data_IF_388040529442
#
_entry.id   IF_388040529442
#
_cell.length_a   1.000
_cell.length_b   1.000
_cell.length_c   1.000
_cell.angle_alpha   90.00
_cell.angle_beta   90.00
_cell.angle_gamma   90.00
#
_symmetry.space_group_name_H-M   'P 1'
#
loop_
_entity.id
_entity.type
_entity.pdbx_description
1 polymer ?
#
# COMPACT_ATOMS: atom_id res chain seq x y z
N UNK A 1 -12.80 -17.94 -24.18
CA UNK A 1 -12.04 -18.28 -22.71
C UNK A 1 -12.49 -16.99 -22.30
N UNK A 2 -13.16 -16.68 -20.97
CA UNK A 2 -13.61 -15.62 -20.51
C UNK A 2 -12.24 -14.33 -20.06
N UNK A 3 -12.17 -12.96 -19.98
CA UNK A 3 -11.36 -12.23 -20.03
C UNK A 3 -12.02 -11.19 -18.99
N UNK A 4 -11.50 -11.02 -17.53
CA UNK A 4 -11.17 -10.58 -16.47
C UNK A 4 -10.67 -8.72 -16.64
N UNK A 5 -11.75 -8.13 -16.25
CA UNK A 5 -11.11 -6.17 -15.62
C UNK A 5 -11.56 -6.18 -15.09
N UNK A 6 -11.42 -5.57 -14.10
CA UNK A 6 -11.62 -4.02 -12.91
C UNK A 6 -12.12 -3.13 -13.37
N UNK A 7 -13.25 -2.44 -13.54
CA UNK A 7 -14.41 -1.62 -13.74
C UNK A 7 -13.73 -0.31 -13.42
N UNK A 8 -13.62 1.06 -14.56
CA UNK A 8 -12.41 2.13 -14.70
C UNK A 8 -12.13 2.72 -12.98
N UNK A 9 -13.55 2.97 -12.27
CA UNK A 9 -13.98 3.35 -11.10
C UNK A 9 -12.85 2.91 -9.95
N UNK A 10 -13.06 1.42 -10.13
CA UNK A 10 -12.73 0.43 -9.18
C UNK A 10 -11.09 0.33 -8.96
N UNK A 11 -10.32 0.37 -10.68
CA UNK A 11 -9.53 0.44 -10.67
C UNK A 11 -8.14 0.73 -9.75
N UNK A 12 -8.62 2.48 -9.73
CA UNK A 12 -8.35 3.33 -9.15
C UNK A 12 -7.68 3.28 -7.62
N UNK A 13 -8.82 2.01 -6.96
CA UNK A 13 -8.59 1.53 -5.89
C UNK A 13 -7.57 0.57 -5.46
N UNK A 14 -6.52 -0.48 -6.63
CA UNK A 14 -5.78 -1.05 -6.96
C UNK A 14 -4.66 -0.85 -6.58
N UNK A 15 -3.52 -1.31 -6.62
CA UNK A 15 -2.31 -1.17 -6.49
C UNK A 15 -1.54 -0.93 -8.27
N UNK A 16 -0.48 -0.20 -8.78
CA UNK A 16 -0.33 0.14 -10.21
C UNK A 16 -0.02 -1.06 -10.69
N UNK A 17 0.59 -2.25 -10.15
CA UNK A 17 0.63 -3.19 -11.16
C UNK A 17 -0.85 -4.12 -11.54
N UNK A 18 -1.93 -4.22 -10.31
CA UNK A 18 -2.72 -4.48 -10.77
C UNK A 18 -4.23 -3.03 -12.29
N UNK A 19 -3.56 -2.26 -11.71
CA UNK A 19 -4.19 -0.99 -12.78
C UNK A 19 -3.56 -1.33 -14.27
N UNK A 20 -2.42 -1.63 -14.30
CA UNK A 20 -1.26 -2.11 -15.59
C UNK A 20 -1.94 -3.41 -16.10
N UNK A 21 -2.24 -4.26 -15.25
CA UNK A 21 -3.04 -5.47 -16.04
C UNK A 21 -4.50 -5.95 -16.22
N UNK A 22 -5.02 -4.96 -15.38
CA UNK A 22 -6.47 -5.22 -15.28
C UNK A 22 -7.57 -3.64 -15.79
N UNK A 23 -6.87 -2.95 -15.93
CA UNK A 23 -7.51 -1.93 -16.35
C UNK A 23 -8.57 -2.02 -17.76
N UNK A 24 -9.60 -1.09 -18.16
CA UNK A 24 -10.33 -1.93 -19.38
C UNK A 24 -9.82 -1.13 -20.76
N UNK A 25 -8.92 0.26 -20.32
CA UNK A 25 -8.36 0.91 -21.21
C UNK A 25 -6.91 0.57 -21.19
N UNK A 26 -6.25 -0.15 -20.44
CA UNK A 26 -4.88 -0.87 -20.50
C UNK A 26 -4.69 -2.54 -21.34
N UNK A 27 -5.90 -3.00 -21.31
CA UNK A 27 -6.11 -4.66 -21.33
C UNK A 27 -7.05 -4.90 -22.48
N UNK A 28 -6.55 -5.37 -23.81
CA UNK A 28 -7.09 -6.07 -24.52
C UNK A 28 -8.41 -6.41 -24.66
N UNK A 29 -9.41 -6.44 -25.74
CA UNK A 29 -10.52 -6.61 -25.47
C UNK A 29 -12.00 -6.29 -25.17
N UNK A 30 -11.66 -4.77 -24.42
CA UNK A 30 -12.60 -3.83 -24.05
C UNK A 30 -12.86 -2.58 -24.43
N UNK A 31 -12.25 -2.09 -25.66
CA UNK A 31 -12.43 -0.91 -26.19
C UNK A 31 -12.62 0.01 -25.44
N UNK A 32 -13.55 0.63 -25.64
CA UNK A 32 -13.71 1.96 -24.36
C UNK A 32 -14.66 1.89 -23.61
N UNK A 33 -14.89 0.56 -23.26
CA UNK A 33 -15.97 -0.09 -21.96
C UNK A 33 -15.58 0.69 -20.56
N UNK A 34 -16.45 0.85 -19.60
CA UNK A 34 -15.80 1.63 -18.33
C UNK A 34 -16.25 0.09 -17.68
N UNK A 35 -16.89 -0.72 -17.95
CA UNK A 35 -17.29 -1.88 -16.70
C UNK A 35 -18.41 -1.70 -15.79
N UNK A 36 -18.87 -0.49 -16.38
CA UNK A 36 -20.29 -0.08 -15.03
C UNK A 36 -21.04 -0.85 -15.65
N UNK A 37 -21.34 -1.37 -16.59
CA UNK A 37 -22.91 -2.24 -17.07
C UNK A 37 -23.59 -2.86 -15.34
N UNK A 38 -22.66 -3.73 -15.05
CA UNK A 38 -23.78 -4.01 -13.70
C UNK A 38 -24.17 -2.95 -13.10
N UNK A 39 -23.41 -2.00 -12.62
CA UNK A 39 -23.80 -0.82 -11.15
C UNK A 39 -24.92 -0.57 -12.04
N UNK A 40 -25.06 -0.24 -13.58
CA UNK A 40 -25.59 0.65 -14.00
C UNK A 40 -27.31 0.12 -13.56
N UNK A 41 -27.31 -1.61 -13.81
CA UNK A 41 -28.30 -2.44 -13.98
C UNK A 41 -28.71 -2.35 -12.54
N UNK A 42 -27.76 -2.68 -11.38
CA UNK A 42 -28.20 -2.76 -10.47
C UNK A 42 -29.16 -1.45 -9.43
N UNK A 43 -28.55 -0.44 -10.80
CA UNK A 43 -29.54 0.79 -9.93
C UNK A 43 -30.69 1.10 -10.56
N UNK A 44 -30.58 0.69 -11.72
CA UNK A 44 -31.99 0.52 -12.13
C UNK A 44 -33.07 0.30 -11.29
N UNK A 45 -32.71 -1.49 -11.10
CA UNK A 45 -33.74 -1.97 -10.16
C UNK A 45 -33.89 -1.43 -8.74
N UNK A 46 -33.13 -1.01 -8.33
CA UNK A 46 -32.77 -0.62 -6.87
C UNK A 46 -34.17 -0.51 -6.39
N UNK A 47 -34.95 0.17 -6.94
CA UNK A 47 -36.43 0.72 -6.16
C UNK A 47 -37.42 -0.82 -6.21
N UNK A 48 -36.90 -1.45 -6.23
CA UNK A 48 -37.57 -3.13 -6.05
C UNK A 48 -36.74 -3.48 -5.12
N UNK A 49 -35.99 -3.52 -4.32
CA UNK A 49 -34.95 -3.80 -3.04
C UNK A 49 -36.53 -3.81 -1.73
N UNK A 50 -36.97 -2.53 -1.79
CA UNK A 50 -37.73 -2.41 -0.68
C UNK A 50 -39.09 -3.53 -1.15
N UNK A 51 -39.54 -3.72 -2.00
CA UNK A 51 -40.90 -4.66 -2.15
C UNK A 51 -40.48 -5.83 -2.16
N UNK A 52 -39.66 -6.93 -2.91
CA UNK A 52 -39.21 -7.55 -2.93
C UNK A 52 -38.07 -8.20 -1.34
N UNK A 53 -37.83 -7.54 -0.91
CA UNK A 53 -37.63 -7.49 1.04
C UNK A 53 -38.46 -8.66 1.11
N UNK A 54 -39.93 -8.25 1.21
CA UNK A 54 -41.11 -8.95 1.76
C UNK A 54 -42.04 -9.87 1.12
N UNK A 55 -41.27 -9.81 0.18
CA UNK A 55 -42.68 -10.65 -1.13
C UNK A 55 -41.76 -12.58 -0.97
N UNK A 56 -42.46 -13.19 -1.53
CA UNK A 56 -41.90 -14.79 -1.80
C UNK A 56 -41.53 -14.80 -2.40
N UNK A 57 -40.82 -16.27 -2.72
CA UNK A 57 -39.36 -16.41 -3.25
C UNK A 57 -39.56 -16.73 -4.99
N UNK A 58 -40.73 -17.25 -5.29
CA UNK A 58 -41.15 -16.96 -6.68
C UNK A 58 -42.08 -15.93 -7.31
N UNK A 59 -42.54 -15.08 -6.33
CA UNK A 59 -42.99 -13.34 -6.72
C UNK A 59 -41.33 -12.65 -6.92
N UNK A 60 -40.34 -12.71 -6.01
CA UNK A 60 -38.94 -12.05 -6.36
C UNK A 60 -38.81 -12.65 -7.89
N UNK A 61 -38.57 -13.70 -8.03
CA UNK A 61 -38.21 -14.27 -9.09
C UNK A 61 -39.05 -13.85 -10.53
N UNK A 62 -39.79 -13.86 -10.43
CA UNK A 62 -40.96 -13.55 -11.48
C UNK A 62 -40.95 -11.69 -11.74
N UNK A 63 -40.76 -11.13 -10.55
CA UNK A 63 -41.04 -9.53 -10.59
C UNK A 63 -39.44 -8.98 -11.23
N UNK A 64 -38.25 -9.84 -10.84
CA UNK A 64 -37.12 -9.46 -11.29
C UNK A 64 -37.07 -10.09 -12.85
N UNK A 65 -37.42 -11.11 -12.94
CA UNK A 65 -37.51 -11.77 -14.53
C UNK A 65 -38.25 -10.90 -15.71
N UNK A 66 -39.16 -10.25 -15.24
CA UNK A 66 -40.34 -9.20 -16.19
C UNK A 66 -39.42 -8.12 -15.92
N UNK A 67 -38.67 -7.45 -14.81
CA UNK A 67 -38.24 -6.20 -14.83
C UNK A 67 -36.49 -5.90 -16.03
N UNK A 68 -36.19 -7.05 -16.08
CA UNK A 68 -34.80 -7.71 -17.11
C UNK A 68 -35.48 -7.74 -18.43
N UNK A 69 -36.92 -8.33 -18.70
CA UNK A 69 -37.22 -7.78 -19.70
C UNK A 69 -37.66 -6.89 -20.67
N UNK A 70 -38.38 -6.24 -19.52
CA UNK A 70 -38.49 -4.96 -19.46
C UNK A 70 -37.33 -3.83 -20.75
N UNK A 71 -36.78 -4.14 -19.25
CA UNK A 71 -35.00 -3.37 -19.56
C UNK A 71 -34.09 -3.47 -20.81
N UNK A 72 -34.64 -4.74 -21.59
CA UNK A 72 -34.26 -5.46 -22.64
C UNK A 72 -34.72 -4.90 -23.55
N UNK A 73 -35.99 -4.71 -23.49
CA UNK A 73 -36.91 -4.25 -24.29
C UNK A 73 -37.03 -2.94 -24.76
N UNK A 74 -36.49 -1.68 -23.62
CA UNK A 74 -36.26 -0.59 -23.86
C UNK A 74 -35.52 0.11 -24.39
N UNK A 75 -34.04 -0.64 -23.33
CA UNK A 75 -32.60 -0.46 -24.07
C UNK A 75 -32.67 -1.03 -25.51
N UNK A 76 -33.48 -1.96 -26.01
CA UNK A 76 -33.38 -2.27 -27.84
C UNK A 76 -33.96 -1.17 -28.88
N UNK A 77 -34.72 -0.59 -28.20
CA UNK A 77 -35.31 0.63 -28.67
C UNK A 77 -34.21 2.22 -29.18
N UNK A 78 -33.47 1.70 -27.96
CA UNK A 78 -32.36 2.95 -27.76
C UNK A 78 -31.13 2.71 -28.31
N UNK A 79 -30.94 1.58 -28.46
CA UNK A 79 -29.55 1.08 -29.87
C UNK A 79 -28.94 1.33 -30.23
N UNK A 80 -29.58 2.16 -31.68
CA UNK A 80 -29.07 2.87 -32.76
C UNK A 80 -28.27 3.69 -32.09
N UNK A 81 -29.14 4.73 -31.11
CA UNK A 81 -28.59 5.79 -30.57
C UNK A 81 -27.13 5.96 -29.61
N UNK A 82 -27.30 4.52 -29.32
CA UNK A 82 -26.43 4.34 -28.46
C UNK A 82 -24.82 3.84 -29.42
N UNK A 83 -25.31 2.79 -29.99
CA UNK A 83 -24.03 2.87 -31.27
C UNK A 83 -23.86 3.72 -31.78
N UNK A 84 -24.56 4.70 -32.26
CA UNK A 84 -24.13 6.00 -32.97
C UNK A 84 -23.37 7.01 -31.78
N UNK A 85 -23.62 7.24 -30.87
CA UNK A 85 -23.42 7.74 -29.66
C UNK A 85 -21.38 6.93 -29.92
N UNK A 86 -21.47 6.22 -29.27
CA UNK A 86 -20.53 5.15 -28.68
C UNK A 86 -19.72 5.26 -30.05
N UNK A 87 -19.58 4.95 -31.33
CA UNK A 87 -18.94 5.36 -32.50
C UNK A 87 -18.62 7.06 -32.59
N UNK A 88 -19.21 7.96 -32.53
CA UNK A 88 -18.80 9.44 -32.67
C UNK A 88 -17.52 9.23 -31.36
N UNK A 89 -18.05 8.89 -29.85
CA UNK A 89 -16.79 9.24 -28.93
C UNK A 89 -15.64 8.16 -29.42
N UNK A 90 -15.74 6.91 -29.79
CA UNK A 90 -13.91 6.25 -30.56
C UNK A 90 -13.58 6.90 -31.71
N UNK A 91 -14.60 8.18 -32.72
CA UNK A 91 -13.79 9.25 -33.86
C UNK A 91 -13.26 10.06 -33.06
N UNK A 92 -14.11 10.87 -32.25
CA UNK A 92 -13.42 11.96 -31.20
C UNK A 92 -11.60 11.25 -30.50
N UNK A 93 -11.98 10.11 -29.83
CA UNK A 93 -10.65 9.57 -29.48
C UNK A 93 -9.54 9.46 -30.21
N UNK A 94 -9.52 8.58 -31.23
CA UNK A 94 -8.98 8.29 -32.41
C UNK A 94 -8.27 9.29 -33.17
N UNK A 95 -8.85 10.38 -33.11
CA UNK A 95 -8.46 11.80 -33.72
C UNK A 95 -7.36 12.42 -33.01
N UNK A 96 -8.02 12.40 -31.07
CA UNK A 96 -6.93 12.87 -30.41
C UNK A 96 -5.70 12.10 -30.32
N UNK A 97 -5.78 10.60 -30.31
CA UNK A 97 -4.74 9.82 -29.92
C UNK A 97 -3.86 10.13 -31.15
N UNK A 98 -4.55 10.10 -32.90
CA UNK A 98 -3.67 10.36 -33.88
C UNK A 98 -2.72 11.91 -33.76
N UNK A 99 -3.21 12.90 -33.59
CA UNK A 99 -2.49 13.95 -33.54
C UNK A 99 -1.70 13.45 -32.37
N UNK A 100 -1.70 12.99 -31.29
CA UNK A 100 -0.63 13.00 -30.09
C UNK A 100 0.66 12.64 -30.39
N UNK A 101 0.18 11.03 -31.45
CA UNK A 101 1.04 10.22 -32.19
C UNK A 101 1.63 11.06 -33.04
N UNK A 102 1.21 11.61 -33.90
CA UNK A 102 2.03 12.38 -34.80
C UNK A 102 3.27 13.46 -34.31
N UNK A 103 2.29 14.34 -33.25
CA UNK A 103 3.23 15.17 -32.36
C UNK A 103 4.29 14.20 -31.51
N UNK A 104 4.65 13.51 -31.28
CA UNK A 104 5.28 12.96 -30.57
C UNK A 104 6.32 12.39 -31.63
N UNK A 105 5.96 12.00 -33.10
CA UNK A 105 7.18 11.79 -33.89
C UNK A 105 7.95 10.19 -33.80
N UNK A 106 7.30 9.56 -32.71
CA UNK A 106 7.99 8.11 -32.91
C UNK A 106 6.86 7.09 -33.46
N UNK A 107 7.85 6.24 -33.89
CA UNK A 107 6.88 5.38 -34.71
C UNK A 107 5.95 4.17 -33.55
N UNK A 108 5.11 3.60 -34.00
CA UNK A 108 3.97 3.36 -33.27
C UNK A 108 4.77 1.83 -32.42
N UNK A 109 5.85 1.15 -33.33
CA UNK A 109 5.96 0.43 -32.93
C UNK A 109 6.84 0.16 -31.29
N UNK A 110 7.90 1.26 -32.04
CA UNK A 110 8.72 1.69 -30.77
C UNK A 110 7.90 1.89 -29.33
N UNK A 111 6.80 2.33 -29.44
CA UNK A 111 5.93 3.16 -28.50
C UNK A 111 4.82 1.31 -27.52
N UNK A 112 5.14 0.76 -28.59
CA UNK A 112 4.45 -0.93 -28.25
C UNK A 112 5.78 -1.26 -27.14
N UNK A 113 6.69 -1.73 -28.02
CA UNK A 113 8.12 -1.54 -27.29
C UNK A 113 8.28 -1.35 -25.96
N UNK A 114 8.38 -0.36 -25.70
CA UNK A 114 8.48 0.75 -24.70
C UNK A 114 7.05 0.53 -23.40
N UNK A 115 6.19 0.24 -24.13
CA UNK A 115 4.82 0.07 -23.52
C UNK A 115 4.79 -1.57 -22.89
N UNK A 116 5.76 -2.61 -23.59
CA UNK A 116 5.63 -4.04 -23.06
C UNK A 116 6.53 -3.72 -22.24
N UNK A 117 8.16 -3.41 -22.04
CA UNK A 117 9.40 -2.45 -21.09
C UNK A 117 8.49 -2.15 -19.97
N UNK A 118 7.31 -1.04 -20.19
CA UNK A 118 6.66 -0.36 -19.04
C UNK A 118 6.49 -1.57 -17.71
N UNK A 119 5.33 -2.36 -18.60
CA UNK A 119 4.38 -2.90 -17.95
C UNK A 119 5.18 -4.36 -17.21
N UNK A 120 6.37 -4.62 -17.72
CA UNK A 120 7.22 -5.95 -17.26
C UNK A 120 7.92 -5.19 -16.07
N UNK A 121 8.73 -4.14 -16.52
CA UNK A 121 9.41 -3.35 -14.98
C UNK A 121 8.66 -3.20 -14.04
N UNK A 122 7.07 -2.74 -14.43
CA UNK A 122 6.35 -2.10 -13.36
C UNK A 122 5.33 -3.26 -12.42
N UNK A 123 5.45 -4.41 -13.55
CA UNK A 123 4.53 -5.79 -12.92
C UNK A 123 5.81 -6.58 -12.30
N UNK A 124 6.59 -6.86 -12.10
CA UNK A 124 8.08 -7.53 -11.74
C UNK A 124 7.67 -7.36 -9.96
N UNK A 125 7.54 -8.36 -9.68
CA UNK A 125 7.12 -8.83 -7.94
C UNK A 125 8.23 -8.08 -7.32
N UNK A 126 7.94 -7.17 -6.15
CA UNK A 126 8.84 -6.95 -5.43
C UNK A 126 9.94 -7.68 -4.88
N UNK A 127 11.18 -7.46 -5.55
CA UNK A 127 12.06 -8.29 -4.99
C UNK A 127 12.07 -8.96 -3.93
N UNK A 128 11.85 -10.09 -3.51
CA UNK A 128 11.90 -10.79 -2.53
C UNK A 128 13.71 -10.88 -1.84
N UNK A 129 14.16 -10.15 -1.04
CA UNK A 129 14.72 -9.83 -0.71
C UNK A 129 15.77 -11.10 -0.44
N UNK A 130 16.49 -11.31 -1.28
CA UNK A 130 17.48 -12.54 -1.44
C UNK A 130 18.73 -11.85 -2.23
N UNK A 131 19.27 -11.46 -2.25
CA UNK A 131 21.05 -10.98 -2.34
C UNK A 131 21.66 -10.45 -0.75
N UNK A 132 21.04 -10.62 0.15
CA UNK A 132 21.80 -10.49 1.48
C UNK A 132 21.25 -11.08 2.76
N UNK A 133 21.53 -12.34 2.17
CA UNK A 133 20.95 -13.39 3.14
C UNK A 133 22.39 -13.92 4.31
N UNK A 134 23.31 -13.77 4.25
CA UNK A 134 24.02 -13.25 4.96
C UNK A 134 24.52 -12.39 5.79
N UNK A 135 23.91 -10.91 5.04
CA UNK A 135 24.06 -9.37 5.80
C UNK A 135 22.91 -9.54 6.39
N UNK A 136 21.59 -10.04 6.11
CA UNK A 136 20.04 -10.08 6.57
C UNK A 136 20.59 -11.26 7.66
N UNK A 137 21.24 -12.27 8.11
CA UNK A 137 21.23 -13.03 8.85
C UNK A 137 22.24 -12.30 10.05
N UNK A 138 23.16 -11.65 10.21
CA UNK A 138 24.07 -10.91 10.69
C UNK A 138 22.95 -9.21 11.13
N UNK A 139 22.19 -9.03 10.17
CA UNK A 139 21.47 -7.74 10.79
C UNK A 139 20.31 -8.41 11.30
N UNK A 140 19.87 -9.44 11.07
CA UNK A 140 19.02 -10.02 12.33
C UNK A 140 19.43 -10.21 13.55
N UNK A 141 20.62 -11.01 13.57
CA UNK A 141 21.11 -11.27 14.83
C UNK A 141 21.29 -10.06 15.56
N UNK A 142 22.27 -8.65 15.03
CA UNK A 142 21.78 -7.47 15.70
C UNK A 142 20.60 -7.15 15.94
N UNK A 143 19.58 -6.94 15.41
CA UNK A 143 18.35 -6.84 15.89
C UNK A 143 17.96 -7.91 16.92
N UNK A 144 18.01 -8.97 16.64
CA UNK A 144 17.72 -9.92 18.34
C UNK A 144 18.05 -9.43 19.11
N UNK A 145 19.90 -9.19 19.41
CA UNK A 145 20.53 -8.67 20.15
C UNK A 145 20.26 -6.91 21.37
N UNK A 146 19.38 -6.77 20.49
CA UNK A 146 19.00 -5.11 20.42
C UNK A 146 17.99 -5.28 21.28
N UNK A 147 17.40 -6.21 20.95
CA UNK A 147 16.10 -6.57 21.61
C UNK A 147 16.03 -7.94 23.04
N UNK A 148 17.28 -8.42 23.13
CA UNK A 148 18.03 -8.83 24.25
C UNK A 148 18.47 -7.66 25.37
N UNK A 149 18.82 -6.83 24.35
CA UNK A 149 19.78 -5.85 25.44
C UNK A 149 18.42 -5.06 25.88
N UNK A 150 17.53 -4.90 25.39
CA UNK A 150 16.21 -4.08 25.81
C UNK A 150 15.55 -5.21 26.87
N UNK A 151 15.47 -6.44 26.48
CA UNK A 151 15.23 -7.23 27.29
C UNK A 151 15.54 -7.08 28.62
N UNK A 152 16.97 -6.87 28.93
CA UNK A 152 17.83 -6.82 29.93
C UNK A 152 17.68 -5.78 30.57
N UNK A 153 17.61 -4.79 30.19
CA UNK A 153 17.11 -3.19 30.61
C UNK A 153 16.37 -3.31 31.12
N UNK A 154 14.88 -3.40 30.43
CA UNK A 154 13.48 -3.50 30.97
C UNK A 154 13.73 -4.44 32.51
N UNK A 155 14.21 -5.95 32.44
CA UNK A 155 14.85 -6.92 33.66
C UNK A 155 15.39 -6.33 34.57
N UNK A 156 16.06 -4.83 34.48
CA UNK A 156 17.76 -4.40 35.41
C UNK A 156 16.42 -3.60 35.93
N UNK A 157 15.38 -2.63 35.39
CA UNK A 157 14.46 -1.82 35.64
C UNK A 157 13.42 -2.73 36.27
N UNK A 158 12.90 -3.29 36.38
CA UNK A 158 12.17 -3.83 37.34
C UNK A 158 12.65 -4.36 38.30
N UNK A 159 13.83 -4.55 38.40
CA UNK A 159 14.48 -5.29 39.35
C UNK A 159 14.60 -4.09 40.10
N UNK A 160 15.17 -3.15 39.70
CA UNK A 160 15.28 -1.79 40.44
C UNK A 160 13.94 -1.07 41.44
N UNK A 161 12.67 -1.92 40.74
CA UNK A 161 11.86 -1.14 41.65
C UNK A 161 11.82 -1.97 43.19
N UNK A 162 11.90 -1.31 44.30
CA UNK A 162 12.14 -1.01 45.18
C UNK A 162 10.91 -2.02 46.40
N UNK A 163 11.36 -2.93 47.04
CA UNK A 163 9.50 -3.60 47.46
C UNK A 163 8.51 -2.67 48.46
N UNK A 164 7.42 -2.05 47.42
CA UNK A 164 6.70 -0.95 48.35
C UNK A 164 5.24 -1.60 48.11
N UNK A 165 4.51 -2.29 49.06
CA UNK A 165 3.12 -2.18 49.04
C UNK A 165 2.35 -4.14 48.41
N UNK A 166 2.14 -4.73 49.53
CA UNK A 166 1.59 -5.78 48.92
C UNK A 166 0.69 -6.39 47.65
N UNK A 167 -0.42 -5.39 47.41
CA UNK A 167 -1.08 -5.69 46.04
C UNK A 167 -0.22 -5.80 44.87
N UNK A 168 1.31 -4.86 44.99
CA UNK A 168 2.16 -4.16 43.87
C UNK A 168 2.85 -5.59 43.33
N UNK A 169 3.56 -6.28 44.70
CA UNK A 169 4.24 -7.52 44.55
C UNK A 169 3.74 -8.58 43.60
N UNK A 170 2.47 -9.28 43.32
CA UNK A 170 2.21 -9.65 42.52
C UNK A 170 1.93 -9.68 41.06
N UNK A 171 1.24 -8.23 40.92
CA UNK A 171 1.97 -7.93 39.51
C UNK A 171 3.67 -7.76 39.05
N UNK A 172 3.96 -7.28 39.79
CA UNK A 172 5.72 -6.82 39.67
C UNK A 172 6.24 -8.34 39.18
N UNK A 173 5.97 -8.93 40.38
CA UNK A 173 6.80 -10.50 40.54
C UNK A 173 6.02 -11.25 39.20
N UNK A 174 5.08 -10.77 38.62
CA UNK A 174 4.61 -11.82 37.57
C UNK A 174 5.70 -11.14 36.46
N UNK A 175 5.98 -9.85 36.14
CA UNK A 175 6.08 -9.13 35.19
C UNK A 175 7.65 -8.91 35.16
N UNK A 176 8.54 -9.04 36.69
CA UNK A 176 9.94 -10.08 36.46
C UNK A 176 9.76 -11.31 35.94
N UNK A 177 9.23 -12.23 36.45
CA UNK A 177 9.13 -13.58 35.54
C UNK A 177 9.08 -13.51 34.33
N UNK A 178 7.96 -12.80 33.89
CA UNK A 178 7.82 -13.07 32.10
C UNK A 178 8.89 -12.13 31.49
N UNK A 179 9.59 -11.19 31.74
CA UNK A 179 10.98 -10.03 31.20
C UNK A 179 12.12 -11.62 31.60
N UNK A 180 11.90 -12.03 32.39
CA UNK A 180 13.08 -13.20 32.82
C UNK A 180 13.31 -14.36 31.68
N UNK A 181 12.42 -14.47 31.44
CA UNK A 181 11.41 -15.69 30.31
C UNK A 181 12.12 -15.05 29.10
N UNK A 182 11.54 -14.12 28.94
CA UNK A 182 11.55 -14.13 27.36
C UNK A 182 12.73 -13.13 27.26
N UNK A 183 13.67 -12.93 27.86
CA UNK A 183 15.30 -12.69 27.82
C UNK A 183 16.41 -13.89 27.71
N UNK A 184 15.86 -15.17 28.54
CA UNK A 184 15.95 -16.31 28.29
C UNK A 184 15.93 -17.27 26.67
N UNK A 185 14.51 -16.38 26.37
CA UNK A 185 14.38 -17.41 24.76
C UNK A 185 15.33 -16.40 23.85
N UNK A 186 15.41 -15.12 24.11
CA UNK A 186 16.20 -14.13 23.32
C UNK A 186 17.52 -15.11 22.98
N UNK A 187 18.06 -15.37 24.22
CA UNK A 187 19.23 -15.09 24.64
C UNK A 187 19.82 -16.98 23.73
N UNK A 188 18.68 -17.64 24.06
CA UNK A 188 18.78 -19.57 22.96
C UNK A 188 18.39 -18.84 21.46
N UNK A 189 17.80 -17.97 21.05
CA UNK A 189 17.57 -17.62 19.39
C UNK A 189 18.87 -16.91 18.73
N UNK A 190 19.76 -16.12 19.51
CA UNK A 190 20.83 -15.14 19.27
C UNK A 190 21.53 -16.46 19.57
N UNK A 191 22.12 -16.92 20.27
CA UNK A 191 22.87 -18.58 20.08
C UNK A 191 22.88 -19.66 18.66
N UNK A 192 21.60 -19.80 18.44
CA UNK A 192 21.24 -20.75 17.34
C UNK A 192 21.67 -20.35 16.07
N UNK A 193 21.54 -18.91 15.80
CA UNK A 193 21.57 -18.39 14.89
C UNK A 193 23.16 -18.01 14.68
N UNK A 194 24.09 -17.72 15.74
CA UNK A 194 25.36 -17.31 15.79
C UNK A 194 26.19 -18.63 15.49
N UNK A 195 25.45 -19.85 15.77
CA UNK A 195 25.86 -21.02 15.56
C UNK A 195 25.82 -21.57 14.57
N UNK A 196 24.50 -21.03 13.50
CA UNK A 196 24.41 -21.16 12.28
C UNK A 196 25.08 -20.63 10.94
N UNK A 197 25.82 -19.04 11.55
CA UNK A 197 26.90 -18.34 10.47
C UNK A 197 28.27 -19.31 9.67
N UNK A 198 28.73 -18.74 9.38
CA UNK A 198 30.11 -18.83 8.52
C UNK A 198 30.85 -19.04 9.55
N UNK A 199 32.31 -18.95 8.65
CA UNK A 199 33.52 -18.78 9.42
C UNK A 199 33.71 -16.77 9.17
N UNK A 200 33.62 -16.02 7.33
CA UNK A 200 33.59 -14.98 7.19
C UNK A 200 32.15 -13.88 8.01
N UNK A 201 31.31 -14.66 8.65
CA UNK A 201 30.61 -13.44 8.96
C UNK A 201 30.28 -13.35 10.19
N UNK A 202 30.98 -14.98 10.97
CA UNK A 202 31.86 -14.44 12.80
C UNK A 202 32.78 -13.46 12.61
N UNK A 203 33.64 -13.64 11.52
CA UNK A 203 34.75 -12.60 11.86
C UNK A 203 34.33 -10.99 11.52
N UNK A 204 33.01 -11.18 10.66
CA UNK A 204 32.46 -10.06 10.39
C UNK A 204 31.60 -9.28 11.53
N UNK A 205 30.54 -10.24 11.73
CA UNK A 205 30.38 -10.54 13.75
C UNK A 205 31.19 -9.82 15.36
N UNK A 206 32.56 -10.34 14.81
CA UNK A 206 33.33 -10.20 15.72
C UNK A 206 34.01 -8.78 15.52
N UNK A 207 34.37 -7.94 14.32
CA UNK A 207 34.76 -6.36 14.12
C UNK A 207 33.11 -5.93 14.31
N UNK A 208 31.89 -6.36 14.07
CA UNK A 208 31.26 -5.43 14.46
C UNK A 208 30.97 -5.24 16.39
N UNK A 209 31.62 -6.49 17.06
CA UNK A 209 30.84 -6.82 18.48
C UNK A 209 32.18 -5.96 19.49
N UNK A 210 33.39 -5.45 18.62
CA UNK A 210 34.81 -4.94 18.96
C UNK A 210 34.70 -3.44 19.45
N UNK A 211 33.59 -3.20 18.67
CA UNK A 211 32.98 -1.35 18.33
C UNK A 211 32.38 -0.77 19.22
N UNK A 212 33.37 -0.27 20.41
CA UNK A 212 32.77 0.14 21.28
C UNK A 212 31.42 1.42 21.16
N UNK A 213 32.05 2.04 19.87
CA UNK A 213 30.89 3.02 19.60
C UNK A 213 30.00 2.20 19.45
N UNK A 214 29.17 1.23 18.42
CA UNK A 214 28.04 0.36 18.75
C UNK A 214 27.55 -0.04 19.68
N UNK A 215 28.34 -0.77 20.74
CA UNK A 215 27.45 -0.49 22.14
C UNK A 215 26.84 0.18 22.69
N UNK A 216 27.35 1.42 22.46
CA UNK A 216 26.92 2.83 23.12
C UNK A 216 26.18 3.32 21.84
N UNK A 217 26.00 3.17 20.78
CA UNK A 217 25.13 3.35 20.10
C UNK A 217 23.53 2.51 20.44
N UNK A 218 24.13 1.68 20.18
CA UNK A 218 22.67 0.46 20.69
C UNK A 218 22.07 0.88 21.96
N UNK A 219 22.76 1.14 23.36
CA UNK A 219 22.23 1.63 24.23
C UNK A 219 21.61 2.56 24.12
N UNK A 220 22.15 3.69 23.37
CA UNK A 220 21.79 5.09 23.28
C UNK A 220 20.26 5.12 22.53
N UNK A 221 19.98 4.09 21.80
CA UNK A 221 18.35 4.27 21.12
C UNK A 221 17.98 3.07 21.41
N UNK A 222 17.96 2.32 22.51
CA UNK A 222 17.27 1.32 23.49
C UNK A 222 16.46 2.36 24.36
N UNK A 223 17.64 3.16 25.44
CA UNK A 223 17.26 3.85 25.97
C UNK A 223 15.83 5.69 25.46
N UNK A 224 15.96 5.50 24.45
CA UNK A 224 15.19 6.32 23.81
C UNK A 224 13.66 5.86 23.35
N UNK A 225 13.90 4.66 23.57
CA UNK A 225 12.46 3.77 23.07
C UNK A 225 12.27 3.28 24.62
N UNK A 226 12.61 3.00 25.60
CA UNK A 226 12.07 2.81 26.48
C UNK A 226 11.48 4.00 27.12
N UNK A 227 12.38 5.59 27.11
CA UNK A 227 11.54 6.32 27.05
C UNK A 227 10.11 6.97 26.56
N UNK A 228 10.11 6.93 25.14
CA UNK A 228 9.10 7.03 24.38
C UNK A 228 7.67 6.20 24.65
N UNK A 229 8.10 4.95 25.00
CA UNK A 229 7.19 3.83 25.76
C UNK A 229 6.17 4.61 27.00
N UNK A 230 7.83 4.91 27.77
CA UNK A 230 6.76 5.61 29.04
C UNK A 230 6.14 6.46 28.99
N UNK A 231 6.72 7.73 28.09
CA UNK A 231 5.79 8.85 28.01
C UNK A 231 4.58 9.22 27.66
N UNK A 232 4.47 7.68 26.22
CA UNK A 232 3.42 7.67 25.98
C UNK A 232 2.63 6.61 27.02
N UNK A 233 2.81 5.50 27.76
CA UNK A 233 1.79 5.08 28.97
C UNK A 233 1.59 6.56 29.97
N UNK A 234 2.09 7.10 30.19
CA UNK A 234 1.62 8.41 31.34
C UNK A 234 0.92 9.17 30.48
N UNK A 235 1.02 9.89 29.22
CA UNK A 235 0.21 10.63 28.50
C UNK A 235 -1.22 9.32 27.80
N UNK A 236 -1.50 8.11 28.12
CA UNK A 236 -2.44 7.67 27.66
C UNK A 236 -2.98 7.68 29.56
N UNK A 237 -2.05 7.68 30.48
CA UNK A 237 -2.65 7.58 31.87
C UNK A 237 -3.36 9.13 32.52
N UNK A 238 -2.98 10.04 31.71
CA UNK A 238 -3.41 11.46 32.19
C UNK A 238 -4.26 11.88 31.35
N UNK A 239 -4.70 11.35 30.18
CA UNK A 239 -6.01 11.56 29.42
C UNK A 239 -7.25 11.64 29.49
N UNK A 240 -7.85 10.36 30.33
CA UNK A 240 -8.55 10.12 31.25
C UNK A 240 -8.69 11.26 32.26
N UNK A 241 -7.99 11.40 32.95
CA UNK A 241 -8.11 12.53 34.41
C UNK A 241 -7.59 13.81 33.95
N UNK A 242 -8.20 14.29 32.33
CA UNK A 242 -7.76 15.78 31.96
C UNK A 242 -9.21 15.54 31.59
N UNK A 243 -10.19 15.06 31.26
CA UNK A 243 -11.61 14.70 30.89
C UNK A 243 -12.51 14.52 31.88
N UNK A 244 -11.97 13.47 32.90
CA UNK A 244 -13.32 13.87 34.15
C UNK A 244 -11.99 13.77 35.32
N UNK A 245 -12.91 14.44 36.44
CA UNK A 245 -12.26 14.90 37.69
C UNK A 245 -12.49 13.69 38.73
N UNK A 246 -11.38 12.68 38.40
CA UNK A 246 -11.03 11.51 38.93
C UNK A 246 -9.82 11.77 39.98
N UNK A 247 -9.60 11.20 41.10
CA UNK A 247 -8.72 11.73 42.57
C UNK A 247 -7.24 12.11 42.44
N UNK A 248 -7.29 12.67 43.40
CA UNK A 248 -5.66 12.78 44.12
C UNK A 248 -4.87 11.94 44.04
N UNK A 249 -5.33 10.70 44.42
CA UNK A 249 -4.94 9.07 44.49
C UNK A 249 -4.16 8.90 43.08
N UNK A 250 -4.57 8.80 41.93
CA UNK A 250 -4.23 8.68 41.12
C UNK A 250 -3.14 9.33 40.46
N UNK A 251 -3.29 10.95 40.51
CA UNK A 251 -2.17 12.13 40.03
C UNK A 251 -0.63 11.53 40.86
N UNK A 252 -1.39 11.40 42.31
CA UNK A 252 -0.02 11.00 43.60
C UNK A 252 0.67 9.47 42.78
N UNK A 253 -0.26 8.54 42.47
CA UNK A 253 0.82 7.43 41.34
C UNK A 253 1.56 7.91 40.30
N UNK A 254 0.91 8.85 39.78
CA UNK A 254 1.79 9.54 38.69
C UNK A 254 2.99 9.94 38.77
N UNK A 255 2.74 10.80 40.06
CA UNK A 255 3.74 11.69 40.28
C UNK A 255 5.34 10.81 40.41
N UNK A 256 5.08 9.73 41.31
CA UNK A 256 5.87 8.56 41.63
C UNK A 256 6.90 8.29 40.95
N UNK A 257 5.92 8.08 39.28
CA UNK A 257 6.63 7.37 38.17
C UNK A 257 7.60 8.61 38.00
N UNK A 258 7.43 9.70 37.94
CA UNK A 258 8.52 10.80 37.38
C UNK A 258 10.02 10.71 37.45
N UNK A 259 10.63 10.16 38.54
CA UNK A 259 12.16 10.13 38.99
C UNK A 259 12.61 9.20 37.96
N UNK A 260 12.15 8.57 37.80
CA UNK A 260 12.21 7.21 36.63
C UNK A 260 12.50 7.13 35.34
N UNK A 261 11.39 8.15 34.91
CA UNK A 261 11.61 9.04 33.39
C UNK A 261 12.62 10.00 33.18
N UNK A 262 13.17 10.60 34.51
CA UNK A 262 13.98 11.81 34.94
C UNK A 262 15.38 11.20 35.12
N UNK A 263 15.57 9.34 35.60
CA UNK A 263 16.87 8.63 34.97
C UNK A 263 17.03 8.07 34.46
N UNK A 264 16.32 8.00 33.29
CA UNK A 264 16.18 7.46 31.96
C UNK A 264 16.66 9.04 30.77
N UNK A 265 16.30 9.79 30.75
CA UNK A 265 16.47 10.60 30.14
C UNK A 265 18.18 11.44 30.53
N UNK A 266 18.52 11.36 31.93
CA UNK A 266 19.54 11.49 32.12
C UNK A 266 21.07 10.47 31.66
N UNK A 267 20.75 9.30 31.53
CA UNK A 267 21.46 8.02 31.06
C UNK A 267 21.16 8.32 30.00
N UNK A 268 20.19 8.56 29.14
CA UNK A 268 20.17 9.00 27.41
C UNK A 268 20.78 9.87 26.81
N UNK A 269 21.16 10.77 27.61
CA UNK A 269 22.06 12.25 27.33
C UNK A 269 23.40 12.25 27.89
N UNK A 270 23.23 11.39 28.43
CA UNK A 270 25.33 10.66 29.03
C UNK A 270 25.88 9.89 28.02
N UNK A 271 25.11 9.58 27.38
CA UNK A 271 25.09 7.91 26.20
C UNK A 271 25.41 8.97 25.05
N UNK A 272 24.61 10.27 25.42
CA UNK A 272 25.16 11.31 23.60
C UNK A 272 26.16 11.63 23.42
N UNK A 273 26.55 12.24 25.09
CA UNK A 273 28.21 12.64 25.41
C UNK A 273 28.89 11.97 24.93
N UNK A 274 28.81 10.97 25.48
CA UNK A 274 29.92 9.90 24.84
C UNK A 274 30.19 9.31 22.96
N UNK A 275 28.88 9.40 23.12
CA UNK A 275 29.42 8.94 21.14
C UNK A 275 30.15 9.89 20.48
N UNK A 276 29.43 11.48 21.14
CA UNK A 276 29.74 12.85 20.64
C UNK A 276 31.02 12.69 20.56
N UNK A 277 31.92 12.56 21.62
CA UNK A 277 33.13 12.27 22.21
C UNK A 277 33.98 10.89 21.48
N UNK A 278 33.02 9.63 21.58
CA UNK A 278 33.74 9.21 19.95
C UNK A 278 34.03 9.43 19.11
N UNK A 279 32.98 10.55 18.32
CA UNK A 279 33.02 11.16 16.74
C UNK A 279 33.62 11.71 16.77
N UNK A 280 34.29 12.71 17.78
CA UNK A 280 35.48 13.94 18.07
C UNK A 280 37.07 13.11 17.74
N UNK A 281 37.01 12.12 18.87
CA UNK A 281 38.00 11.57 18.56
C UNK A 281 38.52 10.43 17.35
N UNK A 282 37.55 10.36 16.28
CA UNK A 282 37.85 9.36 15.20
C UNK A 282 37.63 8.17 15.15
N UNK A 283 37.16 7.91 16.74
CA UNK A 283 36.59 6.14 16.76
C UNK A 283 35.48 5.91 16.72
N UNK A 284 35.02 6.95 15.53
CA UNK A 284 33.09 6.24 15.29
C UNK A 284 33.90 6.48 13.78
N UNK A 285 33.03 5.53 12.87
CA UNK A 285 32.29 5.60 11.13
C UNK A 285 32.74 7.07 10.62
N UNK A 286 33.25 7.24 9.60
CA UNK A 286 33.57 7.67 9.07
C UNK A 286 32.08 8.90 8.77
N UNK A 287 30.88 8.32 8.54
CA UNK A 287 29.38 9.02 7.77
C UNK A 287 28.96 9.16 9.68
N UNK A 288 29.86 8.90 11.09
CA UNK A 288 28.98 8.68 11.82
C UNK A 288 28.12 10.60 12.35
N UNK A 289 26.80 10.61 12.55
CA UNK A 289 26.71 11.51 13.17
C UNK A 289 25.79 11.41 15.01
N UNK A 290 26.36 12.49 15.51
CA UNK A 290 26.11 12.37 17.04
C UNK A 290 24.39 12.48 17.41
N UNK A 291 23.96 11.52 18.27
CA UNK A 291 22.54 12.19 18.33
C UNK A 291 22.04 12.99 19.06
N UNK A 292 20.92 13.49 18.90
CA UNK A 292 20.05 14.54 19.98
C UNK A 292 20.14 14.71 21.37
N UNK A 293 20.31 15.48 21.90
CA UNK A 293 20.27 15.78 23.28
C UNK A 293 19.22 16.29 23.53
N UNK A 294 17.95 15.21 24.64
CA UNK A 294 17.21 16.06 25.23
C UNK A 294 16.68 16.57 25.97
N UNK A 295 16.02 17.82 25.58
CA UNK A 295 15.71 18.85 26.69
C UNK A 295 14.97 18.28 27.61
N UNK A 296 15.34 18.41 29.26
CA UNK A 296 14.36 17.71 30.56
C UNK A 296 13.12 18.95 30.46
N UNK A 297 12.96 19.90 30.30
CA UNK A 297 11.66 20.67 29.94
C UNK A 297 10.67 20.32 28.70
N UNK A 298 11.23 20.13 27.71
CA UNK A 298 10.36 19.97 26.76
C UNK A 298 9.82 18.74 26.67
N UNK A 299 10.56 17.77 26.88
CA UNK A 299 10.29 15.99 27.45
C UNK A 299 8.95 15.95 27.94
N UNK A 300 8.49 16.61 28.64
CA UNK A 300 7.13 15.86 29.46
C UNK A 300 5.75 16.57 28.86
N UNK A 301 6.43 17.69 27.77
CA UNK A 301 5.00 18.31 26.63
C UNK A 301 4.59 17.45 25.89
N UNK A 302 5.40 16.39 25.16
CA UNK A 302 4.59 15.55 23.91
C UNK A 302 4.37 16.05 23.01
N UNK A 303 4.77 17.17 22.44
CA UNK A 303 4.30 17.47 21.27
C UNK A 303 5.48 17.13 20.22
N UNK A 304 4.61 17.26 18.87
CA UNK A 304 5.08 16.62 17.79
C UNK A 304 6.12 16.79 17.04
N UNK A 305 6.83 17.99 17.30
CA UNK A 305 8.06 18.77 16.98
C UNK A 305 9.08 18.75 17.89
N UNK A 306 9.05 17.40 18.91
CA UNK A 306 10.03 17.31 20.03
C UNK A 306 11.22 16.26 19.59
N UNK A 307 12.13 16.54 19.98
CA UNK A 307 13.46 15.75 19.57
C UNK A 307 13.37 14.48 20.16
N UNK A 308 12.56 13.80 20.50
CA UNK A 308 12.27 12.66 21.43
C UNK A 308 11.90 12.01 19.85
N UNK A 309 11.40 12.55 19.27
CA UNK A 309 10.63 11.71 17.80
C UNK A 309 11.59 11.45 16.68
N UNK A 310 12.50 12.90 16.70
CA UNK A 310 13.57 12.39 15.29
C UNK A 310 14.71 11.51 15.34
N UNK A 311 15.46 10.39 14.93
CA UNK A 311 16.36 10.00 15.08
C UNK A 311 17.52 10.02 14.89
N UNK A 312 17.51 11.13 14.55
CA UNK A 312 19.29 11.60 13.68
C UNK A 312 20.34 11.28 14.78
N UNK A 313 21.03 10.38 13.84
CA UNK A 313 22.12 9.48 14.38
C UNK A 313 22.00 8.06 14.58
N UNK A 314 21.05 7.86 14.87
CA UNK A 314 20.37 6.49 15.33
C UNK A 314 19.91 5.59 14.40
N UNK A 315 19.92 6.06 12.82
CA UNK A 315 19.10 5.51 11.73
C UNK A 315 20.04 4.45 11.33
N UNK A 316 19.81 2.91 10.99
CA UNK A 316 20.81 2.18 10.19
C UNK A 316 20.94 2.23 8.55
N UNK A 317 20.30 3.43 8.43
CA UNK A 317 20.28 4.05 6.65
C UNK A 317 21.23 4.63 6.00
N UNK A 318 22.23 4.58 7.20
CA UNK A 318 24.31 5.84 6.56
C UNK A 318 25.09 4.37 5.84
N UNK A 319 24.57 3.01 5.76
CA UNK A 319 25.67 2.33 4.87
C UNK A 319 24.88 2.31 3.24
N UNK A 320 25.05 3.61 2.61
CA UNK A 320 24.75 3.05 1.02
C UNK A 320 25.38 2.50 0.37
N UNK A 321 26.20 1.23 0.18
CA UNK A 321 26.44 0.70 -0.45
C UNK A 321 26.63 0.99 -1.78
N UNK A 322 27.87 1.66 -2.27
CA UNK A 322 27.38 1.46 -3.86
C UNK A 322 27.91 0.52 -4.96
N UNK A 323 27.49 -0.30 -4.46
CA UNK A 323 27.61 -2.23 -5.11
C UNK A 323 26.41 -2.46 -6.29
N UNK A 324 25.28 -1.87 -6.64
CA UNK A 324 24.68 -1.65 -7.69
C UNK A 324 24.33 -0.56 -8.72
N UNK A 325 25.86 -0.83 -9.34
CA UNK A 325 25.64 0.50 -10.45
C UNK A 325 25.28 -0.49 -11.80
N UNK A 326 23.64 -0.13 -11.40
CA UNK A 326 22.53 -0.22 -12.90
C UNK A 326 22.29 0.90 -12.94
N UNK A 327 22.97 1.91 -12.82
CA UNK A 327 22.72 3.45 -13.09
C UNK A 327 23.67 3.54 -14.61
N UNK A 328 24.26 2.43 -15.02
CA UNK A 328 24.87 2.73 -16.62
C UNK A 328 23.94 2.11 -17.55
N UNK A 329 22.93 2.23 -17.45
CA UNK A 329 22.12 2.72 -18.60
C UNK A 329 21.51 3.28 -18.82
N UNK A 330 21.31 4.32 -19.80
CA UNK A 330 20.40 5.20 -20.00
C UNK A 330 18.90 4.70 -19.65
N UNK A 331 17.99 6.21 -18.89
CA UNK A 331 16.76 5.67 -18.48
C UNK A 331 15.87 4.67 -19.93
N UNK A 332 15.36 4.10 -19.58
CA UNK A 332 13.96 3.49 -20.79
C UNK A 332 13.16 4.78 -21.18
N UNK A 333 12.92 4.84 -22.69
CA UNK A 333 12.40 6.15 -23.17
C UNK A 333 10.97 6.32 -22.44
N UNK A 334 9.85 5.30 -22.10
CA UNK A 334 8.96 5.29 -21.64
C UNK A 334 8.89 6.13 -20.08
N UNK A 335 10.01 5.89 -19.81
CA UNK A 335 10.30 7.13 -18.40
C UNK A 335 10.80 8.28 -18.31
N UNK A 336 12.18 8.06 -19.29
CA UNK A 336 12.70 9.74 -19.16
C UNK A 336 12.17 10.53 -20.11
N UNK A 337 11.40 10.09 -21.62
CA UNK A 337 11.13 11.33 -22.48
C UNK A 337 9.51 11.16 -22.17
N UNK A 338 9.18 12.56 -22.30
CA UNK A 338 7.20 12.71 -22.25
C UNK A 338 6.98 12.61 -23.44
N UNK A 339 7.41 12.71 -24.61
CA UNK A 339 7.06 12.56 -25.83
C UNK A 339 6.65 11.49 -26.16
N UNK A 340 7.10 10.19 -25.82
CA UNK A 340 7.39 8.68 -25.80
C UNK A 340 5.90 8.47 -24.63
N UNK A 341 6.51 8.76 -23.53
CA UNK A 341 4.74 8.52 -22.57
C UNK A 341 3.78 9.28 -22.94
N UNK A 342 3.27 10.39 -23.81
CA UNK A 342 1.99 10.86 -24.19
C UNK A 342 1.87 9.61 -25.49
N UNK A 343 2.22 9.38 -26.00
CA UNK A 343 2.78 8.39 -27.13
C UNK A 343 1.88 7.22 -26.75
N UNK A 344 2.64 6.68 -25.81
CA UNK A 344 2.33 5.03 -25.17
C UNK A 344 0.35 5.58 -25.05
N UNK A 345 0.05 6.20 -24.12
CA UNK A 345 -0.60 6.41 -24.23
C UNK A 345 -2.31 6.39 -25.62
N UNK A 346 -1.22 7.77 -26.04
CA UNK A 346 -2.59 7.77 -27.35
C UNK A 346 -2.16 6.59 -28.16
N UNK A 347 -1.37 5.67 -27.80
CA UNK A 347 -1.13 4.24 -28.63
C UNK A 347 -2.29 3.25 -28.41
N UNK A 348 -2.26 3.65 -27.22
CA UNK A 348 -3.40 2.55 -26.21
C UNK A 348 -4.36 2.66 -26.57
N UNK A 349 -4.96 3.87 -26.60
CA UNK A 349 -5.94 4.71 -26.99
C UNK A 349 -6.80 4.18 -28.58
N UNK A 350 -5.87 4.05 -28.97
CA UNK A 350 -6.14 3.85 -30.85
C UNK A 350 -6.22 2.47 -30.83
N UNK A 351 -5.47 1.73 -30.06
CA UNK A 351 -5.97 0.09 -30.04
C UNK A 351 -7.34 -0.04 -29.75
N UNK A 352 -7.44 0.82 -28.68
CA UNK A 352 -8.91 0.49 -28.27
C UNK A 352 -10.45 1.30 -29.34
N UNK A 353 -9.52 2.25 -29.58
CA UNK A 353 -10.76 2.29 -30.75
C UNK A 353 -10.64 1.48 -31.72
N UNK A 354 -9.67 1.23 -32.40
CA UNK A 354 -9.65 -0.11 -33.59
C UNK A 354 -10.43 -1.46 -32.85
N UNK A 355 -10.80 -2.06 -31.86
CA UNK A 355 -11.43 -2.56 -30.57
C UNK A 355 -13.13 -2.32 -30.66
N UNK A 356 -13.19 -0.89 -30.55
CA UNK A 356 -14.61 -0.33 -30.05
C UNK A 356 -15.25 -0.52 -31.09
N UNK A 357 -14.59 0.39 -32.66
CA UNK A 357 -14.95 0.14 -33.70
C UNK A 357 -15.41 -1.23 -34.39
N UNK A 358 -14.52 -2.08 -34.18
CA UNK A 358 -14.92 -3.39 -34.72
C UNK A 358 -16.23 -4.19 -34.25
N UNK A 359 -16.51 -4.09 -32.73
CA UNK A 359 -17.44 -4.38 -31.99
C UNK A 359 -19.06 -3.30 -32.56
N UNK A 360 -19.00 -2.14 -32.37
CA UNK A 360 -19.63 -1.55 -33.12
C UNK A 360 -20.10 -1.83 -34.38
N UNK A 361 -19.25 -2.37 -35.05
CA UNK A 361 -19.85 -2.72 -36.55
C UNK A 361 -20.52 -3.97 -36.75
N UNK A 362 -19.98 -4.87 -35.36
CA UNK A 362 -21.31 -5.81 -35.51
C UNK A 362 -22.32 -5.74 -34.88
N UNK A 363 -22.43 -4.87 -33.98
CA UNK A 363 -23.62 -4.72 -33.44
C UNK A 363 -24.47 -4.35 -34.16
N UNK A 364 -23.89 -3.26 -35.29
CA UNK A 364 -24.27 -2.51 -36.36
C UNK A 364 -25.21 -3.74 -36.88
N UNK A 365 -24.68 -4.42 -37.28
CA UNK A 365 -24.77 -5.37 -38.78
C UNK A 365 -25.76 -6.18 -37.94
N UNK A 366 -25.77 -6.79 -36.65
CA UNK A 366 -26.73 -7.58 -35.88
C UNK A 366 -27.90 -6.80 -35.69
N UNK A 367 -28.13 -5.45 -35.63
CA UNK A 367 -29.40 -4.93 -35.49
C UNK A 367 -30.00 -4.71 -36.81
N UNK A 368 -29.32 -4.67 -38.21
CA UNK A 368 -30.01 -4.23 -39.40
C UNK A 368 -30.41 -5.17 -39.61
N UNK A 369 -29.84 -6.84 -39.60
CA UNK A 369 -30.11 -8.18 -39.88
C UNK A 369 -31.62 -8.00 -39.03
N UNK A 370 -31.55 -8.48 -37.55
CA UNK A 370 -32.95 -8.47 -36.40
C UNK A 370 -34.01 -7.70 -37.27
N UNK A 371 -33.55 -6.28 -37.69
CA UNK A 371 -34.38 -5.57 -38.05
C UNK A 371 -34.94 -6.20 -39.69
N UNK A 372 -34.22 -6.49 -40.28
CA UNK A 372 -34.59 -6.98 -41.44
C UNK A 372 -35.89 -8.15 -41.65
N UNK A 373 -35.37 -9.26 -40.90
CA UNK A 373 -35.95 -10.17 -40.31
C UNK A 373 -37.43 -9.97 -39.82
N UNK A 374 -37.32 -8.91 -38.72
CA UNK A 374 -38.88 -8.53 -38.26
C UNK A 374 -39.36 -7.55 -38.93
N UNK A 375 -38.96 -6.81 -40.41
CA UNK A 375 -39.73 -6.57 -41.12
C UNK A 375 -40.22 -7.66 -42.11
N UNK A 376 -39.40 -8.76 -42.50
CA UNK A 376 -40.11 -9.25 -43.55
C UNK A 376 -41.29 -10.04 -42.77
N UNK A 377 -41.20 -10.63 -41.81
CA UNK A 377 -41.89 -10.89 -40.43
C UNK A 377 -43.16 -10.24 -40.98
N UNK A 378 -43.31 -9.32 -40.31
CA UNK A 378 -44.40 -8.09 -40.47
C UNK A 378 -45.08 -8.01 -41.83
N UNK A 379 -44.43 -8.29 -42.81
CA UNK A 379 -44.93 -8.11 -44.49
C UNK A 379 -45.64 -9.19 -44.77
N UNK A 380 -44.65 -10.30 -44.29
CA UNK A 380 -46.05 -11.88 -44.34
C UNK A 380 -46.94 -11.84 -43.80
N UNK A 381 -47.14 -11.10 -42.23
CA UNK A 381 -48.28 -11.16 -41.80
C UNK A 381 -49.41 -10.37 -42.24
N UNK A 382 -49.42 -8.98 -42.50
CA UNK A 382 -50.10 -8.62 -43.36
C UNK A 382 -50.13 -9.09 -44.54
N UNK A 383 -49.44 -9.28 -45.30
CA UNK A 383 -50.30 -10.58 -46.75
C UNK A 383 -51.40 -11.14 -46.14
N UNK A 384 -50.91 -12.25 -45.25
CA UNK A 384 -52.17 -12.77 -44.69
C UNK A 384 -53.50 -12.68 -44.19
N UNK A 385 -52.97 -11.07 -43.74
CA UNK A 385 -54.25 -10.29 -43.23
C UNK A 385 -54.64 -9.80 -44.51
N UNK A 386 -54.14 -9.58 -45.44
CA UNK A 386 -54.99 -8.65 -46.63
C UNK A 386 -55.04 -7.54 -46.62
N UNK A 387 -53.62 -6.99 -45.75
CA UNK A 387 -53.93 -5.32 -45.14
C UNK A 387 -52.49 -4.55 -46.51
N UNK A 388 -52.50 -3.42 -47.31
CA UNK A 388 -51.23 -3.27 -48.29
C UNK A 388 -51.24 -1.72 -47.52
N UNK A 389 -49.52 -1.30 -47.08
CA UNK A 389 -48.94 -0.29 -46.78
C UNK A 389 -48.30 -0.03 -47.58
N UNK A 390 -48.79 1.28 -48.72
CA UNK A 390 -47.59 1.89 -49.62
C UNK A 390 -46.81 2.79 -48.68
N UNK A 391 -45.43 2.12 -49.51
CA UNK A 391 -44.22 2.22 -48.54
C UNK A 391 -43.87 4.05 -48.46
N UNK A 392 -43.80 4.27 -47.56
CA UNK A 392 -43.03 5.95 -47.10
C UNK A 392 -41.59 5.76 -47.27
N UNK A 393 -41.72 5.89 -48.91
CA UNK A 393 -40.21 6.22 -49.67
C UNK A 393 -40.59 7.71 -50.06
#
# INVERSE_FOLDING_TARGET
RLIFAVAVFHAFGHDWPCQLLYHPRKRKGFGFSNGEGCERFWHSIRHLIAHLRISSYHHRLYTLDTQVKHADEANLFGLAAWNRRCGLHSTTKRLEAEAVIEECGVVIEVLKEEWVKQVAAQTKPLARCSKNMAQKAVKSILSLRDADQLAACEKAALEAIDEGDNNIIQETKAAKKTAAAELKKLEVRVKKKEQALGVDEKVQLANVKLNKYHELHMCCRALKHCMRDRLRERKFELTPLEHKKLGAHTRSAIKKREPTIAKLYGEYNKTCDQLASMIKSKRAPKSAVAPQRIDPKTVWQLEVDNAIWQDVGLDDDLDGDGENDEWQTEPPLWLANEAVRKGIVAMLDLERADEEDRELAKERRSLQLWFSEEWEIVNEAMEAAGASFSSPL
#
